data_IF_245630973358
#
_entry.id   IF_245630973358
#
_cell.length_a   1.000
_cell.length_b   1.000
_cell.length_c   1.000
_cell.angle_alpha   90.00
_cell.angle_beta   90.00
_cell.angle_gamma   90.00
#
_symmetry.space_group_name_H-M   'P 1'
#
loop_
_entity.id
_entity.type
_entity.pdbx_description
1 polymer ?
#
# COMPACT_ATOMS: atom_id res chain seq x y z
N UNK A 1 4.00 -20.45 -7.35
CA UNK A 1 3.06 -19.89 -7.17
C UNK A 1 2.37 -18.64 -7.23
N UNK A 2 1.43 -18.17 -8.37
CA UNK A 2 1.19 -16.80 -8.85
C UNK A 2 -0.06 -16.59 -7.95
N UNK A 3 -0.42 -15.20 -7.34
CA UNK A 3 -1.09 -15.05 -6.67
C UNK A 3 -1.21 -13.58 -6.98
N UNK A 4 -2.90 -13.27 -7.71
CA UNK A 4 -3.46 -12.30 -8.02
C UNK A 4 -4.63 -11.51 -7.46
N UNK A 5 -3.93 -10.28 -6.49
CA UNK A 5 -5.52 -9.79 -5.77
C UNK A 5 -5.86 -8.29 -6.55
N UNK A 6 -6.84 -8.64 -6.36
CA UNK A 6 -7.25 -7.12 -6.64
C UNK A 6 -7.89 -6.49 -5.95
N UNK A 7 -7.29 -5.05 -5.55
CA UNK A 7 -8.14 -3.92 -4.74
C UNK A 7 -9.15 -3.58 -5.68
N UNK A 8 -10.56 -3.94 -5.50
CA UNK A 8 -11.79 -3.54 -5.07
C UNK A 8 -12.46 -2.79 -4.15
N UNK A 9 -11.59 -1.33 -4.40
CA UNK A 9 -12.86 -0.31 -3.86
C UNK A 9 -11.76 0.54 -3.28
N UNK A 10 -11.80 1.66 -4.34
CA UNK A 10 -11.64 3.46 -3.62
C UNK A 10 -11.95 4.37 -4.55
N UNK A 11 -13.26 4.08 -5.29
CA UNK A 11 -14.20 5.26 -5.57
C UNK A 11 -16.06 5.22 -5.47
N UNK A 12 -15.67 4.57 -4.49
CA UNK A 12 -17.00 5.10 -2.96
C UNK A 12 -16.91 6.54 -2.65
N UNK A 13 -17.41 7.80 -2.95
CA UNK A 13 -17.52 8.43 -2.19
C UNK A 13 -19.00 8.94 -2.90
N UNK A 14 -20.23 8.93 -1.89
CA UNK A 14 -21.11 9.66 -1.84
C UNK A 14 -21.30 10.19 -0.77
N UNK A 15 -21.59 11.68 -0.69
CA UNK A 15 -22.03 12.36 0.55
C UNK A 15 -22.53 12.00 1.28
N UNK A 16 -22.32 11.79 2.98
CA UNK A 16 -23.18 11.72 4.03
C UNK A 16 -22.64 13.02 5.15
N UNK A 17 -24.12 13.90 5.35
CA UNK A 17 -23.89 15.18 5.88
C UNK A 17 -23.86 15.23 7.73
N UNK A 18 -23.36 16.60 8.21
CA UNK A 18 -23.10 16.65 9.71
C UNK A 18 -23.89 16.27 10.35
N UNK A 19 -24.30 15.78 11.52
CA UNK A 19 -24.51 15.32 12.55
C UNK A 19 -23.88 15.46 14.19
N UNK A 20 -24.32 16.42 14.99
CA UNK A 20 -23.82 16.09 15.90
C UNK A 20 -23.91 15.16 16.71
N UNK A 21 -22.84 14.75 17.98
CA UNK A 21 -23.10 13.80 19.06
C UNK A 21 -21.93 13.63 19.18
N UNK A 22 -21.82 13.94 21.12
CA UNK A 22 -21.08 13.91 21.79
C UNK A 22 -20.20 12.41 22.02
N UNK A 23 -19.10 11.93 22.09
CA UNK A 23 -18.79 10.51 22.37
C UNK A 23 -17.88 10.29 22.68
N UNK A 24 -17.07 10.32 23.78
CA UNK A 24 -15.36 9.90 23.95
C UNK A 24 -15.12 8.22 23.75
N UNK A 25 -14.59 7.89 22.30
CA UNK A 25 -14.11 6.70 21.76
C UNK A 25 -12.73 7.19 21.13
N UNK A 26 -11.52 6.31 21.87
CA UNK A 26 -10.69 6.01 21.17
C UNK A 26 -10.50 5.60 19.55
N UNK A 27 -10.41 6.58 18.89
CA UNK A 27 -10.78 6.25 17.47
C UNK A 27 -9.33 5.30 16.84
N UNK A 28 -9.41 4.57 16.90
CA UNK A 28 -8.19 3.65 16.35
C UNK A 28 -7.96 3.67 15.07
N UNK A 29 -7.51 4.54 14.20
CA UNK A 29 -7.29 4.82 12.67
C UNK A 29 -7.29 3.60 12.47
N UNK A 30 -8.55 2.91 11.67
CA UNK A 30 -9.02 1.63 10.81
C UNK A 30 -7.89 2.15 9.28
N UNK A 31 -6.82 1.40 9.70
CA UNK A 31 -5.92 1.41 8.42
C UNK A 31 -7.23 0.54 7.00
N UNK A 32 -7.14 1.49 6.40
CA UNK A 32 -8.08 1.28 4.98
C UNK A 32 -7.29 0.10 4.34
N UNK A 33 -6.81 -0.47 4.54
CA UNK A 33 -5.93 -1.57 3.65
C UNK A 33 -6.06 -2.76 4.21
N UNK A 34 -7.23 -2.96 4.67
CA UNK A 34 -7.30 -4.34 5.52
C UNK A 34 -7.96 -5.49 4.73
N UNK A 35 -7.59 -5.58 3.29
CA UNK A 35 -8.02 -6.28 2.78
C UNK A 35 -6.68 -7.13 1.55
N UNK A 36 -6.30 -8.73 1.82
CA UNK A 36 -5.45 -8.95 1.26
C UNK A 36 -3.76 -8.77 1.29
N UNK A 37 -3.46 -7.45 1.28
CA UNK A 37 -2.11 -7.06 1.22
C UNK A 37 -1.72 -6.70 2.84
N UNK A 38 -3.08 -7.28 4.19
CA UNK A 38 -2.74 -7.41 5.62
C UNK A 38 -3.42 -8.53 6.28
N UNK A 39 -2.86 -9.09 6.78
CA UNK A 39 -3.64 -10.71 7.31
C UNK A 39 -3.28 -11.71 6.99
N UNK A 40 -2.65 -11.91 5.62
CA UNK A 40 -2.36 -13.08 5.16
C UNK A 40 -0.96 -12.91 4.94
N UNK A 41 0.05 -13.85 5.45
CA UNK A 41 1.59 -14.15 5.58
C UNK A 41 1.69 -15.46 4.10
N UNK A 42 2.29 -14.83 3.34
CA UNK A 42 2.87 -15.73 1.95
C UNK A 42 4.04 -16.03 2.58
N UNK A 43 4.72 -16.85 2.64
CA UNK A 43 6.24 -17.39 2.78
C UNK A 43 7.11 -17.07 1.44
N UNK A 44 7.91 -16.39 1.07
CA UNK A 44 8.75 -16.96 0.05
C UNK A 44 8.03 -16.31 -1.20
N UNK A 45 7.68 -14.61 -1.44
CA UNK A 45 7.14 -14.26 -2.06
C UNK A 45 8.16 -13.72 -2.91
N UNK A 46 8.36 -13.93 -4.09
CA UNK A 46 9.22 -13.86 -5.53
C UNK A 46 9.22 -12.11 -5.82
N UNK A 47 8.13 -12.20 -6.32
CA UNK A 47 8.01 -10.96 -7.05
C UNK A 47 6.59 -10.39 -6.68
N UNK A 48 6.31 -9.16 -6.41
CA UNK A 48 4.84 -8.34 -6.27
C UNK A 48 5.21 -7.56 -7.77
N UNK A 49 3.75 -7.37 -8.09
CA UNK A 49 3.35 -6.48 -9.27
C UNK A 49 1.99 -5.80 -8.89
N UNK A 50 2.60 -4.37 -8.89
CA UNK A 50 1.67 -3.41 -8.91
C UNK A 50 0.87 -3.12 -10.29
N UNK A 51 -0.26 -3.55 -10.64
CA UNK A 51 -0.77 -3.45 -11.96
C UNK A 51 -1.35 -2.11 -12.21
N UNK A 52 -2.25 -1.75 -11.21
CA UNK A 52 -2.77 -0.21 -10.71
C UNK A 52 -1.06 0.49 -9.65
N UNK A 53 -0.88 1.34 -10.07
CA UNK A 53 0.06 2.16 -9.22
C UNK A 53 -0.61 2.97 -7.58
N UNK A 54 0.11 1.93 -6.34
CA UNK A 54 -0.11 2.06 -5.21
C UNK A 54 -0.77 3.84 -5.12
N UNK A 55 -2.31 4.08 -4.38
CA UNK A 55 -3.09 5.41 -4.07
C UNK A 55 -1.96 6.30 -3.24
N UNK A 56 -1.05 5.56 -2.54
CA UNK A 56 -0.70 6.52 -0.80
C UNK A 56 1.02 6.10 -1.46
N UNK A 57 2.30 6.37 -0.71
CA UNK A 57 3.60 5.73 -0.70
C UNK A 57 3.54 4.56 0.66
N UNK A 58 2.15 5.23 1.62
CA UNK A 58 2.33 3.62 2.71
C UNK A 58 1.90 2.40 1.90
N UNK A 59 0.98 2.83 1.34
CA UNK A 59 0.11 1.36 0.51
C UNK A 59 1.76 0.91 -0.42
N UNK A 60 2.47 1.47 -0.54
CA UNK A 60 3.35 1.21 -1.68
C UNK A 60 4.80 0.13 -1.01
N UNK A 61 4.66 0.63 0.29
CA UNK A 61 5.52 0.25 0.96
C UNK A 61 5.13 -1.40 1.91
N UNK A 62 3.74 -1.12 2.10
CA UNK A 62 3.61 -2.33 2.21
C UNK A 62 2.99 -3.54 1.66
N UNK A 63 2.70 -2.72 0.28
CA UNK A 63 2.93 -4.08 -1.00
C UNK A 63 4.35 -4.81 -1.19
N UNK A 64 5.06 -3.56 -1.18
CA UNK A 64 6.34 -4.04 -1.16
C UNK A 64 6.89 -4.85 -0.02
N UNK A 65 6.90 -5.09 0.84
CA UNK A 65 7.16 -5.50 1.95
C UNK A 65 6.84 -6.99 2.34
N UNK A 66 6.28 -7.40 1.25
CA UNK A 66 5.77 -8.60 0.83
C UNK A 66 6.99 -9.64 0.35
N UNK A 67 7.60 -8.94 -0.41
CA UNK A 67 9.34 -9.69 -0.40
C UNK A 67 9.94 -9.37 -0.19
N UNK A 68 11.27 -9.97 -0.55
CA UNK A 68 12.61 -9.44 -0.04
C UNK A 68 12.71 -9.71 2.06
N UNK A 69 12.24 -11.10 2.54
CA UNK A 69 12.11 -11.31 3.65
C UNK A 69 13.09 -11.97 4.22
N UNK A 70 13.45 -12.30 5.16
CA UNK A 70 15.07 -12.85 5.73
C UNK A 70 15.74 -12.29 4.47
N UNK A 71 17.22 -13.42 4.75
CA UNK A 71 18.28 -13.26 2.92
C UNK A 71 17.77 -13.99 1.70
N UNK A 72 16.22 -13.51 1.63
CA UNK A 72 15.71 -13.76 0.27
C UNK A 72 15.90 -12.42 -0.76
N UNK A 73 15.94 -12.30 -1.60
CA UNK A 73 16.06 -11.29 -2.82
C UNK A 73 14.74 -11.64 -3.04
N UNK A 74 14.10 -9.88 -3.68
CA UNK A 74 12.81 -10.02 -3.94
C UNK A 74 12.71 -8.87 -4.86
N UNK A 75 11.60 -8.74 -6.05
CA UNK A 75 11.39 -7.78 -6.80
C UNK A 75 9.98 -7.21 -6.96
N UNK A 76 10.11 -5.92 -7.43
CA UNK A 76 8.48 -5.37 -7.46
C UNK A 76 8.32 -4.51 -8.81
N UNK A 77 7.42 -4.88 -9.65
CA UNK A 77 7.54 -4.33 -10.98
C UNK A 77 6.33 -3.38 -10.91
N UNK A 78 6.14 -2.13 -10.94
CA UNK A 78 4.89 -1.55 -11.09
C UNK A 78 4.26 -0.87 -12.38
N UNK A 79 3.47 -0.84 -12.82
CA UNK A 79 3.38 0.04 -13.49
C UNK A 79 2.87 1.14 -13.39
N UNK A 80 2.67 2.36 -13.93
CA UNK A 80 2.27 3.82 -14.01
C UNK A 80 1.71 4.52 -14.95
N UNK A 81 1.02 5.43 -14.83
CA UNK A 81 0.30 5.92 -15.46
C UNK A 81 0.96 7.87 -15.44
N UNK A 82 1.03 8.31 -16.41
CA UNK A 82 1.69 9.80 -16.75
C UNK A 82 1.04 10.84 -15.61
N UNK A 83 -0.10 10.47 -15.42
CA UNK A 83 -0.94 11.15 -13.93
C UNK A 83 -0.29 11.06 -12.45
N UNK A 84 0.15 9.51 -12.40
CA UNK A 84 0.28 9.09 -11.33
C UNK A 84 2.34 9.41 -10.84
N UNK A 85 3.17 9.94 -11.78
CA UNK A 85 4.47 10.48 -11.79
C UNK A 85 4.72 11.51 -10.54
N UNK A 86 4.34 12.01 -10.23
CA UNK A 86 4.20 12.73 -9.01
C UNK A 86 4.08 12.04 -7.44
N UNK A 87 3.43 10.84 -7.39
CA UNK A 87 3.39 9.98 -6.40
C UNK A 87 4.12 9.04 -6.39
N UNK A 88 4.84 8.75 -7.66
CA UNK A 88 6.01 7.89 -8.29
C UNK A 88 7.38 8.58 -7.47
N UNK A 89 7.36 9.91 -7.47
CA UNK A 89 8.60 10.71 -6.91
C UNK A 89 8.63 10.82 -5.59
N UNK A 90 7.46 10.72 -4.78
CA UNK A 90 7.17 10.78 -3.14
C UNK A 90 7.90 9.49 -2.73
N UNK A 91 7.47 8.02 -3.54
CA UNK A 91 7.56 6.52 -3.45
C UNK A 91 9.38 6.74 -3.89
N UNK A 92 9.82 6.87 -4.47
CA UNK A 92 11.23 7.52 -4.68
C UNK A 92 12.03 7.69 -3.65
N UNK A 93 11.35 9.36 -3.40
CA UNK A 93 11.94 9.54 -2.49
C UNK A 93 11.92 8.91 -0.69
N UNK A 94 10.77 8.42 -0.45
CA UNK A 94 10.78 7.49 0.80
C UNK A 94 11.95 6.74 0.83
N UNK A 95 12.10 5.90 -0.25
CA UNK A 95 13.16 4.65 -0.32
C UNK A 95 14.83 4.87 -0.15
N UNK A 96 14.85 6.31 -0.81
CA UNK A 96 15.86 6.81 -1.09
C UNK A 96 16.93 7.09 0.75
N UNK A 97 15.59 8.17 1.51
CA UNK A 97 15.91 8.38 2.89
C UNK A 97 16.07 7.24 3.53
N UNK A 98 15.45 6.06 3.55
CA UNK A 98 16.10 4.92 4.31
C UNK A 98 17.35 4.44 3.95
N UNK A 99 17.91 4.08 3.24
CA UNK A 99 19.21 3.90 2.54
C UNK A 99 20.57 5.28 3.42
N UNK A 100 20.37 6.23 3.71
CA UNK A 100 21.04 7.26 4.38
C UNK A 100 21.19 7.20 5.61
N UNK A 101 20.33 6.44 6.26
CA UNK A 101 19.68 6.07 7.69
C UNK A 101 21.03 4.43 8.24
N UNK A 102 21.24 3.98 7.09
CA UNK A 102 21.98 2.86 7.50
C UNK A 102 23.36 3.12 6.92
#
# INVERSE_FOLDING_TARGET
DIIVASDERALEQPDTEKGQGDGKKSKRRRDKESGVSRGIDFQFVANVINFDFPLDTQAYIHRAGRVARGNNQGSVLSFVCIKEKPLLQKVEEALKQDREDI
#
